data_IF_099562069239
#
_entry.id   IF_099562069239
#
_cell.length_a   1.000
_cell.length_b   1.000
_cell.length_c   1.000
_cell.angle_alpha   90.00
_cell.angle_beta   90.00
_cell.angle_gamma   90.00
#
_symmetry.space_group_name_H-M   'P 1'
#
loop_
_entity.id
_entity.type
_entity.pdbx_description
1 polymer ?
#
# COMPACT_ATOMS: atom_id res chain seq x y z
N UNK A 1 -4.25 -27.78 -2.69
CA UNK A 1 -5.06 -26.86 -2.98
C UNK A 1 -5.13 -25.54 -0.98
N UNK A 2 -5.39 -24.85 -1.51
CA UNK A 2 -5.09 -23.42 -0.67
C UNK A 2 -6.35 -23.47 0.47
N UNK A 3 -6.00 -23.70 1.90
CA UNK A 3 -6.92 -23.70 2.50
C UNK A 3 -7.51 -22.46 3.29
N UNK A 4 -7.40 -21.47 2.23
CA UNK A 4 -8.06 -20.10 3.17
C UNK A 4 -8.72 -19.80 1.97
N UNK A 5 -9.34 -18.30 2.29
CA UNK A 5 -10.05 -17.96 1.03
C UNK A 5 -9.91 -16.43 0.85
N UNK A 6 -9.55 -15.79 2.13
CA UNK A 6 -9.01 -14.09 2.48
C UNK A 6 -7.95 -14.13 3.25
N UNK A 7 -6.86 -14.56 2.98
CA UNK A 7 -5.65 -14.78 3.78
C UNK A 7 -4.96 -13.48 4.11
N UNK A 8 -5.14 -13.13 5.27
CA UNK A 8 -3.89 -12.13 5.52
C UNK A 8 -2.79 -12.13 6.50
N UNK A 9 -1.89 -11.41 6.49
CA UNK A 9 -0.91 -11.61 7.35
C UNK A 9 -0.54 -10.32 8.31
N UNK A 10 -0.63 -10.58 9.86
CA UNK A 10 -0.75 -9.70 10.98
C UNK A 10 -0.01 -10.01 11.89
N UNK A 11 0.41 -9.03 12.90
CA UNK A 11 1.07 -9.17 14.38
C UNK A 11 1.02 -9.08 15.34
N UNK A 12 0.78 -9.77 16.56
CA UNK A 12 0.36 -9.80 18.33
C UNK A 12 1.30 -9.81 18.80
N UNK A 13 2.07 -8.45 19.54
CA UNK A 13 3.15 -8.27 19.82
C UNK A 13 4.45 -8.94 18.94
N UNK A 14 5.39 -9.23 19.23
CA UNK A 14 6.68 -9.55 18.82
C UNK A 14 6.72 -10.47 17.68
N UNK A 15 5.55 -11.38 17.62
CA UNK A 15 4.64 -12.77 16.66
C UNK A 15 4.06 -12.07 15.44
N UNK A 16 4.34 -12.97 14.13
CA UNK A 16 3.60 -12.68 13.09
C UNK A 16 2.58 -14.18 13.13
N UNK A 17 1.86 -13.64 12.40
CA UNK A 17 0.96 -15.05 11.93
C UNK A 17 -0.10 -14.76 10.75
N UNK A 18 -0.08 -15.39 10.40
CA UNK A 18 -1.26 -15.63 9.25
C UNK A 18 -2.91 -15.91 9.54
N UNK A 19 -3.79 -15.19 9.29
CA UNK A 19 -5.50 -15.31 8.82
C UNK A 19 -6.21 -15.44 8.33
N UNK A 20 -7.32 -15.98 8.64
CA UNK A 20 -8.56 -15.83 7.55
C UNK A 20 -9.34 -14.52 7.80
N UNK A 21 -9.54 -13.84 7.23
CA UNK A 21 -10.29 -12.54 7.22
C UNK A 21 -11.42 -12.77 7.66
N UNK A 22 -12.52 -12.71 8.64
CA UNK A 22 -14.01 -13.39 8.65
C UNK A 22 -14.49 -11.76 8.55
N UNK A 23 -13.79 -10.49 9.26
CA UNK A 23 -14.73 -9.48 8.91
C UNK A 23 -13.94 -8.19 8.97
N UNK A 24 -14.66 -7.12 8.53
CA UNK A 24 -13.99 -5.45 8.51
C UNK A 24 -14.73 -4.62 9.19
N UNK A 25 -14.51 -3.87 9.81
CA UNK A 25 -15.03 -2.97 10.15
C UNK A 25 -14.48 -1.64 10.53
N UNK A 26 -14.36 -0.39 9.23
CA UNK A 26 -13.41 0.06 9.52
C UNK A 26 -12.34 -0.34 9.30
N UNK A 27 -11.14 0.57 10.61
CA UNK A 27 -9.83 -0.10 10.26
C UNK A 27 -9.69 -1.24 11.24
N UNK A 28 -10.63 -2.03 11.30
CA UNK A 28 -10.48 -2.94 12.51
C UNK A 28 -10.92 -4.60 11.82
N UNK A 29 -9.50 -5.37 11.76
CA UNK A 29 -10.22 -6.93 11.09
C UNK A 29 -9.68 -7.49 11.79
N UNK A 30 -11.38 -8.48 11.79
CA UNK A 30 -11.25 -9.70 12.66
C UNK A 30 -10.79 -10.93 11.99
N UNK A 31 -10.05 -11.74 12.16
CA UNK A 31 -9.03 -12.45 12.12
C UNK A 31 -8.97 -14.17 12.66
N UNK A 32 -9.27 -15.41 12.22
CA UNK A 32 -9.23 -16.36 12.63
C UNK A 32 -7.68 -16.90 12.40
N UNK A 33 -7.04 -16.91 12.96
CA UNK A 33 -5.09 -17.63 13.10
C UNK A 33 -5.30 -18.95 12.47
N UNK A 34 -4.70 -18.97 10.97
CA UNK A 34 -3.91 -20.05 10.83
C UNK A 34 -2.54 -20.47 11.41
N UNK A 35 -2.43 -21.66 12.02
CA UNK A 35 -0.84 -22.22 12.17
C UNK A 35 -0.04 -22.74 10.51
N UNK A 36 1.16 -22.28 10.33
CA UNK A 36 1.69 -22.53 9.32
C UNK A 36 1.95 -21.12 8.47
N UNK A 37 1.99 -21.68 6.88
CA UNK A 37 2.49 -20.57 5.92
C UNK A 37 1.44 -20.83 4.47
N UNK A 38 1.25 -20.08 4.05
CA UNK A 38 0.52 -20.10 2.58
C UNK A 38 1.31 -20.93 1.58
N UNK A 39 2.63 -20.93 1.41
CA UNK A 39 3.62 -22.10 0.89
C UNK A 39 3.67 -23.25 1.14
N UNK A 40 3.14 -23.45 2.31
CA UNK A 40 3.36 -25.34 2.92
C UNK A 40 2.01 -25.63 3.36
N UNK A 41 1.70 -25.55 4.82
CA UNK A 41 0.40 -25.77 4.83
C UNK A 41 -0.41 -24.63 6.07
N UNK A 42 -1.27 -24.31 6.11
CA UNK A 42 -2.42 -23.64 6.88
C UNK A 42 -3.29 -24.58 7.51
N UNK A 43 -3.55 -24.34 8.65
CA UNK A 43 -4.23 -24.79 9.89
C UNK A 43 -5.45 -24.17 10.11
N UNK A 44 -6.13 -24.11 9.97
CA UNK A 44 -7.34 -23.26 10.88
C UNK A 44 -7.68 -22.89 12.14
N UNK A 45 -7.24 -22.24 13.28
CA UNK A 45 -7.26 -22.41 14.59
C UNK A 45 -8.65 -22.10 15.50
N UNK A 46 -8.78 -22.32 16.49
CA UNK A 46 -9.47 -21.79 17.38
C UNK A 46 -9.19 -20.42 18.12
N UNK A 47 -8.26 -19.59 17.25
CA UNK A 47 -7.74 -18.25 17.73
C UNK A 47 -8.22 -17.10 17.08
N UNK A 48 -9.05 -16.21 17.62
CA UNK A 48 -9.58 -15.07 16.50
C UNK A 48 -9.07 -14.03 17.54
N UNK A 49 -8.32 -12.93 16.82
CA UNK A 49 -8.02 -11.75 16.96
C UNK A 49 -8.76 -10.93 16.12
N UNK A 50 -8.70 -9.33 16.78
CA UNK A 50 -9.13 -8.20 16.24
C UNK A 50 -7.89 -7.04 15.79
N UNK A 51 -7.40 -7.25 14.75
CA UNK A 51 -6.21 -6.42 14.48
C UNK A 51 -6.46 -4.67 13.74
N UNK A 52 -5.39 -3.84 13.89
CA UNK A 52 -5.63 -2.70 13.49
C UNK A 52 -4.94 -2.31 12.03
N UNK A 53 -3.77 -3.16 12.08
CA UNK A 53 -2.56 -2.95 11.48
C UNK A 53 -2.51 -4.70 10.28
N UNK A 54 -2.26 -4.70 9.24
CA UNK A 54 -2.17 -5.45 8.29
C UNK A 54 -0.85 -5.46 8.13
N UNK A 55 -0.05 -6.74 7.70
CA UNK A 55 1.62 -6.92 6.61
C UNK A 55 0.68 -7.22 5.47
N UNK A 56 2.29 -6.68 4.50
CA UNK A 56 2.07 -7.65 3.11
C UNK A 56 1.28 -9.03 3.24
N UNK A 57 1.09 -9.26 2.64
CA UNK A 57 0.02 -10.83 2.32
C UNK A 57 1.36 -12.11 2.42
N UNK A 58 2.40 -11.77 1.32
CA UNK A 58 3.36 -12.37 1.77
C UNK A 58 4.67 -11.52 2.31
N UNK A 59 5.39 -12.32 2.94
CA UNK A 59 6.61 -11.60 3.85
C UNK A 59 7.64 -10.91 2.37
N UNK A 60 8.22 -11.70 1.55
CA UNK A 60 9.09 -11.73 0.83
C UNK A 60 8.80 -12.35 -0.43
N UNK A 61 9.47 -11.61 -1.69
CA UNK A 61 9.18 -12.38 -2.97
C UNK A 61 10.47 -12.52 -3.10
N UNK A 62 10.45 -13.61 -4.00
CA UNK A 62 12.21 -13.97 -5.24
C UNK A 62 12.06 -12.50 -6.22
N UNK A 63 10.80 -12.51 -6.72
CA UNK A 63 10.94 -11.58 -7.65
C UNK A 63 9.78 -10.48 -8.02
N UNK A 64 9.76 -9.82 -8.38
CA UNK A 64 8.10 -8.89 -8.76
C UNK A 64 8.28 -8.95 -10.34
N UNK A 65 7.72 -9.59 -11.32
CA UNK A 65 7.50 -9.93 -12.53
C UNK A 65 6.55 -8.65 -13.18
N UNK A 66 6.42 -8.05 -13.75
CA UNK A 66 5.97 -6.70 -14.62
C UNK A 66 5.33 -6.98 -16.01
N UNK A 67 4.37 -6.93 -16.01
CA UNK A 67 3.09 -6.95 -17.89
C UNK A 67 3.51 -5.44 -18.01
N UNK A 68 4.44 -4.68 -19.07
CA UNK A 68 4.15 -3.82 -19.51
C UNK A 68 2.41 -3.44 -21.02
N UNK A 69 1.57 -2.41 -20.73
CA UNK A 69 0.49 -2.50 -21.98
C UNK A 69 -0.01 -4.05 -22.07
N UNK A 70 -0.80 -4.27 -20.82
CA UNK A 70 -1.37 -5.32 -21.43
C UNK A 70 -3.27 -4.95 -21.19
N UNK A 71 -3.58 -3.54 -21.02
CA UNK A 71 -4.69 -3.51 -21.15
C UNK A 71 -5.22 -2.49 -22.41
N UNK A 72 -6.28 -3.08 -23.34
CA UNK A 72 -6.58 -2.42 -24.71
C UNK A 72 -6.93 -1.10 -24.82
N UNK A 73 -7.68 -0.65 -23.75
CA UNK A 73 -7.59 0.81 -23.07
C UNK A 73 -5.97 1.88 -23.16
N UNK A 74 -5.81 1.35 -22.43
CA UNK A 74 -4.09 1.68 -22.07
C UNK A 74 -3.60 2.28 -23.38
N UNK A 75 -3.26 0.69 -24.34
CA UNK A 75 -2.38 0.94 -25.80
C UNK A 75 -2.88 2.18 -26.05
N UNK A 76 -4.77 2.13 -26.60
CA UNK A 76 -5.32 3.22 -27.00
C UNK A 76 -4.72 4.39 -26.30
N UNK A 77 -4.73 4.59 -25.73
CA UNK A 77 -4.53 5.71 -24.63
C UNK A 77 -2.76 6.57 -24.93
N UNK A 78 -2.13 5.34 -24.77
CA UNK A 78 -0.16 5.23 -25.31
C UNK A 78 -0.25 5.52 -26.88
N UNK A 79 -1.15 5.60 -27.83
CA UNK A 79 -1.31 5.25 -29.01
C UNK A 79 -0.03 4.17 -29.51
N UNK A 80 0.22 3.20 -28.41
CA UNK A 80 1.58 2.36 -28.90
C UNK A 80 0.50 1.18 -29.56
N UNK A 81 1.73 0.31 -30.44
CA UNK A 81 1.42 -0.75 -30.92
C UNK A 81 1.61 -1.50 -29.88
N UNK A 82 0.44 -2.57 -29.89
CA UNK A 82 0.40 -3.82 -29.27
C UNK A 82 1.75 -5.11 -29.78
N UNK A 83 2.52 -5.82 -28.67
CA UNK A 83 3.37 -6.55 -29.52
C UNK A 83 3.19 -7.52 -29.67
N UNK A 84 3.42 -8.90 -30.11
CA UNK A 84 2.84 -10.62 -29.99
C UNK A 84 3.32 -10.89 -28.71
N UNK A 85 4.45 -10.32 -27.98
CA UNK A 85 4.18 -10.84 -27.04
C UNK A 85 4.69 -9.85 -25.82
N UNK A 86 4.29 -10.11 -24.18
CA UNK A 86 4.17 -9.11 -23.90
C UNK A 86 5.07 -8.48 -23.14
N UNK A 87 5.47 -6.67 -23.36
CA UNK A 87 6.42 -6.37 -22.45
C UNK A 87 6.55 -6.67 -21.52
N UNK A 88 8.07 -7.43 -20.77
CA UNK A 88 8.63 -7.93 -19.24
C UNK A 88 8.98 -7.11 -18.61
N UNK A 89 9.32 -6.73 -17.59
CA UNK A 89 10.32 -6.22 -16.81
C UNK A 89 9.96 -6.78 -15.64
N UNK A 90 11.01 -6.22 -14.96
CA UNK A 90 11.41 -7.07 -13.32
C UNK A 90 11.94 -6.07 -12.32
N UNK A 91 11.23 -5.83 -11.28
CA UNK A 91 11.36 -5.07 -9.97
C UNK A 91 12.52 -6.29 -8.56
N UNK A 92 13.04 -5.36 -8.19
CA UNK A 92 13.88 -6.43 -7.27
C UNK A 92 13.41 -6.41 -5.97
N UNK A 93 13.41 -7.51 -5.03
CA UNK A 93 12.28 -8.21 -3.64
C UNK A 93 12.33 -7.11 -2.96
N UNK A 94 13.49 -5.73 -2.72
CA UNK A 94 13.76 -5.21 -1.71
C UNK A 94 11.90 -3.91 -2.15
N UNK A 95 11.60 -3.69 -3.59
CA UNK A 95 10.44 -2.83 -3.27
C UNK A 95 9.29 -3.13 -2.87
N UNK A 96 9.10 -4.36 -2.35
CA UNK A 96 7.40 -4.73 -1.79
C UNK A 96 7.26 -4.30 -0.91
N UNK A 97 6.39 -3.70 -0.99
CA UNK A 97 5.64 -2.97 0.61
C UNK A 97 4.54 -3.49 0.79
N UNK A 98 4.06 -3.21 2.28
CA UNK A 98 2.39 -3.54 2.67
C UNK A 98 1.73 -2.51 2.57
N UNK A 99 0.53 -3.17 2.51
CA UNK A 99 -1.28 -1.80 2.18
C UNK A 99 -1.46 -0.43 3.09
N UNK A 100 0.07 -0.75 3.93
CA UNK A 100 -0.59 1.02 4.82
C UNK A 100 0.95 1.32 5.45
N UNK A 101 1.99 0.89 4.05
CA UNK A 101 3.37 1.59 4.75
C UNK A 101 3.19 2.58 3.85
N UNK A 102 3.96 3.53 4.49
CA UNK A 102 4.31 5.14 4.04
C UNK A 102 5.30 4.61 3.11
N UNK A 103 5.48 5.36 1.98
CA UNK A 103 6.33 4.87 0.60
C UNK A 103 7.07 5.97 0.62
N UNK A 104 8.28 6.16 1.17
CA UNK A 104 9.52 7.06 0.67
C UNK A 104 9.97 7.40 -0.75
N UNK A 105 9.76 8.82 -0.66
CA UNK A 105 10.16 9.23 -2.38
C UNK A 105 11.31 9.93 -2.72
N UNK A 106 12.01 9.35 -3.33
CA UNK A 106 13.25 9.96 -3.59
C UNK A 106 13.18 11.12 -4.39
N UNK A 107 13.49 12.22 -3.82
CA UNK A 107 13.64 13.80 -4.29
C UNK A 107 13.75 13.97 -6.19
N UNK A 108 14.62 13.17 -6.75
CA UNK A 108 14.27 13.34 -8.04
C UNK A 108 13.16 12.35 -8.70
N UNK A 109 12.88 11.92 -8.31
CA UNK A 109 11.45 10.67 -8.86
C UNK A 109 10.60 11.66 -8.64
N UNK A 110 10.41 12.58 -7.31
CA UNK A 110 9.11 13.35 -7.11
C UNK A 110 8.24 13.71 -8.29
N UNK A 111 9.22 14.77 -9.01
CA UNK A 111 8.52 15.35 -10.23
C UNK A 111 7.23 14.39 -11.14
N UNK A 112 7.59 13.49 -11.42
CA UNK A 112 6.67 12.22 -12.19
C UNK A 112 6.86 11.35 -11.70
N UNK A 113 6.69 11.20 -9.96
CA UNK A 113 6.09 10.65 -9.70
C UNK A 113 4.54 9.50 -9.85
N UNK A 114 4.28 8.59 -10.42
CA UNK A 114 2.87 8.24 -10.75
C UNK A 114 2.15 7.02 -10.59
N UNK A 115 0.93 6.48 -10.41
CA UNK A 115 0.35 5.46 -9.86
C UNK A 115 0.02 4.27 -10.92
N UNK A 116 0.11 3.35 -10.63
CA UNK A 116 -0.74 2.07 -11.51
C UNK A 116 -1.13 1.23 -11.15
N UNK A 117 -2.48 1.13 -10.99
CA UNK A 117 -3.19 0.02 -9.98
C UNK A 117 -3.08 -1.87 -11.11
N UNK A 118 -3.18 -2.37 -10.49
CA UNK A 118 -2.62 -3.83 -10.99
C UNK A 118 -3.41 -4.79 -10.23
N UNK A 119 -3.66 -6.20 -10.93
CA UNK A 119 -3.90 -7.20 -10.41
C UNK A 119 -2.64 -7.75 -10.41
N UNK A 120 -3.11 -8.13 -8.91
CA UNK A 120 -1.08 -8.77 -8.58
C UNK A 120 -1.29 -10.72 -8.80
N UNK A 121 -0.43 -11.62 -8.99
CA UNK A 121 -1.09 -12.57 -8.90
C UNK A 121 0.31 -13.46 -8.16
N UNK A 122 -0.07 -14.13 -7.21
CA UNK A 122 1.05 -14.48 -6.20
C UNK A 122 1.57 -16.18 -6.73
N UNK A 123 3.05 -16.55 -7.32
CA UNK A 123 2.71 -17.59 -7.56
C UNK A 123 2.52 -18.60 -6.14
N UNK A 124 2.24 -19.94 -6.17
CA UNK A 124 1.88 -21.01 -4.98
C UNK A 124 3.07 -22.00 -4.85
N UNK A 125 3.65 -22.08 -6.30
CA UNK A 125 4.54 -23.42 -5.86
C UNK A 125 5.12 -23.13 -7.64
N UNK A 126 6.69 -23.95 -7.73
CA UNK A 126 7.75 -24.10 -8.87
C UNK A 126 6.90 -23.47 -10.22
N UNK A 127 7.23 -22.74 -11.14
CA UNK A 127 6.52 -22.95 -12.71
C UNK A 127 7.41 -22.62 -13.19
N UNK A 128 7.58 -24.06 -14.09
CA UNK A 128 8.61 -23.73 -15.36
C UNK A 128 8.21 -24.82 -16.68
N UNK A 129 7.85 -24.04 -17.61
CA UNK A 129 7.63 -24.36 -18.77
C UNK A 129 6.17 -25.19 -19.23
N UNK A 130 5.38 -24.16 -18.09
CA UNK A 130 3.43 -24.65 -17.95
C UNK A 130 2.86 -24.02 -18.82
N UNK A 131 1.85 -25.03 -19.50
CA UNK A 131 0.79 -24.66 -20.55
C UNK A 131 0.21 -23.52 -20.33
N UNK A 132 -0.80 -22.88 -21.23
CA UNK A 132 -1.78 -21.92 -20.74
C UNK A 132 -3.03 -22.80 -19.47
N UNK A 133 -3.12 -23.80 -20.01
CA UNK A 133 -4.36 -24.58 -19.25
C UNK A 133 -3.91 -24.74 -18.33
N UNK A 134 -2.67 -25.17 -17.60
CA UNK A 134 -2.20 -25.84 -16.42
C UNK A 134 -1.90 -24.53 -15.66
N UNK A 135 -1.69 -23.31 -15.79
CA UNK A 135 -1.12 -22.15 -15.62
C UNK A 135 -1.39 -21.66 -13.92
N UNK A 136 -3.23 -21.71 -13.60
CA UNK A 136 -3.68 -21.36 -12.79
C UNK A 136 -3.59 -22.02 -11.71
N UNK A 137 -2.95 -23.22 -12.18
CA UNK A 137 -2.95 -24.09 -10.60
C UNK A 137 -1.57 -24.19 -9.97
N UNK A 138 -0.54 -23.07 -10.62
CA UNK A 138 0.68 -22.81 -10.09
C UNK A 138 0.49 -21.27 -9.38
N UNK A 139 -1.17 -20.79 -9.38
CA UNK A 139 -1.38 -19.52 -8.91
C UNK A 139 -2.21 -20.09 -7.17
N UNK A 140 -1.21 -19.34 -6.57
CA UNK A 140 -1.20 -18.86 -4.65
C UNK A 140 -2.91 -18.53 -4.44
N UNK A 141 -2.87 -16.97 -5.16
CA UNK A 141 -4.17 -16.49 -5.08
C UNK A 141 -3.62 -15.30 -5.94
N UNK A 142 -4.47 -14.32 -5.54
CA UNK A 142 -4.98 -12.65 -6.32
C UNK A 142 -4.51 -11.42 -5.33
N UNK A 143 -4.76 -10.39 -5.41
CA UNK A 143 -4.19 -9.30 -4.32
C UNK A 143 -4.17 -7.96 -5.44
N UNK A 144 -4.62 -6.82 -4.86
CA UNK A 144 -3.99 -5.73 -5.54
C UNK A 144 -2.64 -4.97 -5.66
N UNK A 145 -2.02 -4.57 -6.74
CA UNK A 145 -0.70 -4.08 -6.20
C UNK A 145 -0.58 -2.83 -6.98
N UNK A 146 0.42 -1.97 -6.57
CA UNK A 146 0.51 -0.45 -7.35
C UNK A 146 1.64 -0.52 -7.94
N UNK A 147 2.26 -0.32 -8.92
CA UNK A 147 3.26 -0.47 -10.14
C UNK A 147 3.93 1.28 -10.16
N UNK A 148 4.24 1.59 -9.19
CA UNK A 148 4.38 2.88 -8.80
C UNK A 148 5.94 3.14 -10.02
N UNK A 149 5.69 4.81 -10.41
CA UNK A 149 6.80 4.47 -11.52
C UNK A 149 7.12 6.00 -11.31
N UNK A 150 8.40 6.10 -11.40
CA UNK A 150 9.07 7.36 -11.67
C UNK A 150 9.46 7.68 -13.27
N UNK A 151 8.93 8.55 -13.94
CA UNK A 151 8.68 8.54 -15.15
C UNK A 151 9.48 8.84 -15.74
N UNK A 152 9.69 10.05 -15.29
CA UNK A 152 11.03 11.10 -15.98
C UNK A 152 12.17 9.85 -15.95
N UNK A 153 12.50 8.82 -14.81
CA UNK A 153 13.48 7.92 -14.86
C UNK A 153 12.92 6.62 -16.33
N UNK A 154 11.90 6.55 -16.84
CA UNK A 154 11.11 5.35 -17.39
C UNK A 154 11.92 5.74 -18.84
N UNK A 155 11.80 7.29 -19.44
CA UNK A 155 13.00 7.83 -21.22
C UNK A 155 13.55 7.14 -21.35
N UNK A 156 13.44 6.87 -22.48
CA UNK A 156 15.02 6.53 -23.32
C UNK A 156 16.07 7.31 -22.91
N UNK A 157 16.20 8.58 -22.52
CA UNK A 157 17.38 9.32 -22.25
C UNK A 157 17.61 9.35 -20.97
N UNK A 158 16.69 8.90 -20.26
CA UNK A 158 17.20 8.55 -18.39
C UNK A 158 17.83 6.95 -17.64
N UNK A 159 16.82 6.07 -18.69
CA UNK A 159 17.06 4.37 -18.40
C UNK A 159 17.54 3.65 -19.96
N UNK A 160 17.88 4.20 -20.68
CA UNK A 160 17.87 3.70 -22.55
C UNK A 160 16.94 2.66 -22.61
N UNK A 161 15.55 2.75 -22.52
CA UNK A 161 14.68 2.65 -22.97
C UNK A 161 14.03 1.46 -22.11
N UNK A 162 14.81 1.09 -20.85
CA UNK A 162 14.35 0.29 -19.93
C UNK A 162 13.83 0.90 -18.67
N UNK A 163 12.94 -0.19 -18.25
CA UNK A 163 11.71 0.29 -17.36
C UNK A 163 12.32 0.04 -15.97
N UNK A 164 13.32 -1.02 -15.59
CA UNK A 164 13.20 -1.61 -14.35
C UNK A 164 13.91 -0.33 -13.67
N UNK A 165 14.44 0.55 -13.69
CA UNK A 165 15.19 0.94 -12.54
C UNK A 165 13.77 2.47 -12.45
N UNK A 166 13.43 2.44 -13.39
CA UNK A 166 12.61 3.74 -12.88
C UNK A 166 11.30 3.36 -11.95
N UNK A 167 11.09 1.62 -12.07
CA UNK A 167 10.31 1.13 -11.50
C UNK A 167 10.36 0.17 -10.05
N UNK A 168 11.73 0.61 -9.59
CA UNK A 168 12.50 -0.25 -8.97
C UNK A 168 13.13 0.19 -7.43
N UNK A 169 12.73 1.90 -7.24
CA UNK A 169 12.59 2.86 -6.13
C UNK A 169 12.14 1.67 -5.14
N UNK A 170 12.53 1.94 -3.87
CA UNK A 170 12.32 1.72 -2.85
C UNK A 170 11.02 1.51 -1.95
N UNK A 171 10.27 0.43 -2.01
CA UNK A 171 8.34 0.57 -1.99
C UNK A 171 7.70 0.72 -2.69
N UNK A 172 8.72 0.39 -3.93
CA UNK A 172 7.22 0.88 -5.42
C UNK A 172 6.90 -0.54 -6.07
N UNK A 173 6.49 -1.33 -5.21
CA UNK A 173 5.10 -3.01 -5.14
C UNK A 173 4.90 -2.94 -3.95
N UNK A 174 3.97 -1.60 -3.54
CA UNK A 174 2.79 -1.92 -2.63
C UNK A 174 1.56 -2.92 -2.85
N UNK A 175 1.78 -4.06 -1.98
CA UNK A 175 0.61 -5.13 -2.31
C UNK A 175 -0.23 -5.04 -1.53
N UNK A 176 -1.75 -5.26 -1.82
CA UNK A 176 -2.57 -5.21 -0.76
C UNK A 176 -3.72 -5.74 -0.05
N UNK A 177 -4.22 -5.39 0.95
CA UNK A 177 -4.06 -6.15 2.50
C UNK A 177 -4.35 -7.25 2.43
N UNK A 178 -5.20 -8.29 1.64
CA UNK A 178 -6.13 -9.67 1.46
C UNK A 178 -5.16 -10.32 0.58
N UNK A 179 -4.54 -11.25 0.32
CA UNK A 179 -4.65 -12.51 -0.73
C UNK A 179 -5.85 -13.05 -0.99
N UNK A 180 -6.86 -13.12 -2.25
CA UNK A 180 -7.69 -13.94 -2.19
C UNK A 180 -7.91 -14.89 -2.93
N UNK A 181 -7.99 -16.47 -2.56
CA UNK A 181 -7.21 -17.85 -2.90
C UNK A 181 -7.34 -17.83 -4.64
N UNK A 182 -6.83 -18.70 -5.31
CA UNK A 182 -7.12 -18.98 -6.69
C UNK A 182 -8.48 -19.56 -6.93
N UNK A 183 -8.78 -20.33 -5.79
CA UNK A 183 -9.98 -20.82 -5.81
C UNK A 183 -11.50 -20.49 -5.64
N UNK A 184 -11.48 -19.23 -4.79
CA UNK A 184 -12.25 -18.23 -4.75
C UNK A 184 -12.50 -16.95 -6.08
N UNK A 185 -11.98 -16.96 -6.59
CA UNK A 185 -11.68 -16.42 -8.24
C UNK A 185 -11.87 -17.28 -9.01
N UNK A 186 -12.93 -17.65 -9.45
CA UNK A 186 -13.26 -18.50 -10.62
C UNK A 186 -12.91 -18.03 -12.29
N UNK A 187 -12.59 -16.85 -12.67
CA UNK A 187 -12.34 -16.28 -13.58
C UNK A 187 -10.99 -14.77 -12.91
N UNK A 188 -10.00 -14.98 -13.25
CA UNK A 188 -9.25 -13.28 -12.82
C UNK A 188 -9.68 -12.32 -14.09
N UNK A 189 -9.93 -13.03 -15.15
CA UNK A 189 -10.10 -12.31 -16.54
C UNK A 189 -11.66 -11.26 -16.16
N UNK A 190 -12.48 -11.56 -15.10
CA UNK A 190 -13.69 -11.10 -14.36
C UNK A 190 -13.92 -10.16 -12.98
N UNK A 191 -12.61 -9.23 -13.19
CA UNK A 191 -12.30 -8.81 -11.95
C UNK A 191 -12.50 -7.11 -12.18
N UNK A 192 -13.65 -6.36 -11.61
CA UNK A 192 -13.48 -4.74 -11.53
C UNK A 192 -11.90 -4.70 -11.12
N UNK A 193 -11.06 -3.14 -11.46
CA UNK A 193 -10.39 -2.87 -11.16
C UNK A 193 -10.50 -0.95 -11.00
N UNK A 194 -10.25 -0.52 -9.74
CA UNK A 194 -10.26 1.18 -9.64
C UNK A 194 -9.24 0.82 -9.13
N UNK A 195 -8.73 2.74 -9.56
CA UNK A 195 -7.78 3.32 -8.39
C UNK A 195 -8.27 4.75 -8.20
N UNK A 196 -7.81 4.96 -7.39
CA UNK A 196 -8.23 6.89 -6.51
C UNK A 196 -6.93 7.11 -6.13
N UNK A 197 -6.98 8.53 -6.13
CA UNK A 197 -5.85 9.25 -5.92
C UNK A 197 -6.69 10.14 -4.81
N UNK A 198 -6.40 10.16 -3.36
CA UNK A 198 -7.46 11.18 -2.61
C UNK A 198 -8.86 10.73 -2.87
N UNK A 199 -9.36 9.81 -3.00
CA UNK A 199 -10.80 9.42 -2.96
C UNK A 199 -11.13 9.69 -4.75
N UNK A 200 -10.57 10.54 -5.41
CA UNK A 200 -11.07 10.44 -6.69
C UNK A 200 -10.40 9.61 -7.94
N UNK A 201 -11.52 8.96 -8.13
CA UNK A 201 -10.96 8.30 -9.84
C UNK A 201 -10.50 8.36 -10.68
N UNK A 202 -9.47 7.62 -10.86
CA UNK A 202 -8.64 7.68 -11.57
C UNK A 202 -8.48 7.13 -12.64
N UNK A 203 -8.99 5.35 -12.30
CA UNK A 203 -8.52 4.36 -13.17
C UNK A 203 -9.87 3.49 -13.03
N UNK A 204 -10.66 2.74 -13.82
CA UNK A 204 -11.47 1.70 -13.87
C UNK A 204 -11.94 0.99 -15.06
N UNK A 205 -11.15 -0.58 -14.94
CA UNK A 205 -11.60 -1.12 -15.78
C UNK A 205 -12.61 -2.57 -15.33
N UNK A 206 -12.20 -3.33 -16.18
CA UNK A 206 -12.62 -5.14 -15.96
C UNK A 206 -11.32 -5.78 -16.84
N UNK A 207 -10.85 -6.49 -15.82
CA UNK A 207 -9.85 -7.89 -16.24
C UNK A 207 -9.79 -8.11 -17.55
N UNK A 208 -11.35 -8.30 -17.89
CA UNK A 208 -11.45 -8.64 -19.08
C UNK A 208 -10.89 -7.67 -20.69
N UNK A 209 -10.21 -6.73 -20.08
CA UNK A 209 -9.91 -5.50 -21.27
C UNK A 209 -8.12 -5.88 -20.94
N UNK A 210 -7.69 -7.15 -20.57
CA UNK A 210 -6.58 -7.33 -20.47
C UNK A 210 -6.30 -8.43 -22.17
N UNK A 211 -4.82 -7.77 -22.43
CA UNK A 211 -4.41 -8.17 -23.82
C UNK A 211 -3.95 -9.98 -23.88
N UNK A 212 -3.24 -9.79 -22.74
CA UNK A 212 -2.71 -10.98 -22.01
C UNK A 212 -3.33 -11.55 -20.60
N UNK A 213 -4.17 -12.65 -20.76
CA UNK A 213 -4.88 -13.02 -19.60
C UNK A 213 -3.51 -13.47 -18.63
N UNK A 214 -4.39 -13.65 -17.56
CA UNK A 214 -3.12 -14.49 -16.09
C UNK A 214 -2.57 -15.97 -16.66
N UNK A 215 -3.67 -16.58 -17.19
CA UNK A 215 -3.30 -17.99 -17.58
C UNK A 215 -2.00 -17.72 -19.36
N UNK A 216 -2.31 -16.34 -19.86
CA UNK A 216 -1.05 -16.66 -20.92
C UNK A 216 -0.15 -16.68 -20.46
N UNK A 217 -0.11 -15.22 -19.50
CA UNK A 217 0.83 -14.42 -18.69
C UNK A 217 2.19 -15.81 -18.06
N UNK A 218 1.13 -16.11 -17.20
CA UNK A 218 1.92 -17.45 -16.28
C UNK A 218 2.56 -18.53 -17.27
N UNK A 219 2.17 -18.75 -18.50
CA UNK A 219 2.58 -19.73 -19.29
C UNK A 219 4.17 -19.15 -19.81
N UNK A 220 3.85 -17.40 -20.33
CA UNK A 220 4.80 -16.96 -21.32
C UNK A 220 6.30 -16.73 -20.56
N UNK A 221 6.00 -16.49 -19.07
CA UNK A 221 7.33 -16.26 -18.34
C UNK A 221 7.56 -17.39 -17.39
N UNK A 222 7.09 -18.49 -17.60
CA UNK A 222 7.33 -19.96 -17.05
C UNK A 222 8.60 -20.45 -18.10
N UNK A 223 8.15 -20.10 -19.61
CA UNK A 223 9.32 -20.83 -20.66
C UNK A 223 10.57 -20.60 -20.42
N UNK A 224 11.42 -21.33 -20.61
CA UNK A 224 13.33 -21.39 -20.33
C UNK A 224 13.56 -20.96 -18.36
N UNK A 225 12.34 -19.98 -18.15
CA UNK A 225 12.68 -19.43 -16.75
C UNK A 225 11.72 -20.12 -15.83
N UNK A 226 12.27 -20.63 -14.41
CA UNK A 226 11.17 -21.29 -12.99
C UNK A 226 10.69 -20.36 -12.61
N UNK A 227 9.35 -19.36 -12.69
CA UNK A 227 8.86 -18.63 -11.92
C UNK A 227 8.74 -19.67 -10.73
N UNK A 228 9.35 -18.99 -9.58
CA UNK A 228 9.66 -19.58 -8.21
C UNK A 228 8.24 -18.94 -7.51
N UNK A 229 8.04 -20.15 -6.31
CA UNK A 229 7.00 -20.20 -5.11
C UNK A 229 7.35 -18.40 -4.59
N UNK A 230 6.16 -17.69 -4.33
CA UNK A 230 6.25 -16.72 -3.95
C UNK A 230 6.57 -15.10 -4.81
N UNK A 231 7.26 -15.60 -6.28
CA UNK A 231 6.65 -14.63 -7.19
C UNK A 231 5.32 -14.23 -7.48
N UNK A 232 5.59 -12.40 -7.53
CA UNK A 232 4.70 -11.77 -7.77
C UNK A 232 4.51 -11.63 -9.18
N UNK A 233 3.60 -11.52 -9.85
CA UNK A 233 3.37 -10.83 -10.91
C UNK A 233 2.16 -9.82 -11.22
N UNK A 234 2.74 -8.87 -11.51
CA UNK A 234 2.36 -7.03 -11.86
C UNK A 234 1.51 -7.23 -13.04
N UNK A 235 0.29 -7.67 -13.58
CA UNK A 235 -0.12 -7.97 -14.95
C UNK A 235 -0.71 -6.79 -15.79
N UNK A 236 -0.65 -5.44 -15.13
CA UNK A 236 -0.28 -4.55 -16.19
C UNK A 236 -1.59 -3.58 -15.43
N UNK A 237 -1.39 -2.27 -15.87
CA UNK A 237 -2.31 -1.18 -15.52
C UNK A 237 -2.97 -0.50 -16.62
N UNK A 238 -4.49 -0.18 -16.53
CA UNK A 238 -5.57 0.39 -16.97
C UNK A 238 -4.68 1.40 -17.75
N UNK A 239 -6.05 2.14 -18.67
CA UNK A 239 -5.29 3.45 -18.93
C UNK A 239 -5.85 4.54 -17.90
N UNK A 240 -5.20 6.08 -18.08
CA UNK A 240 -5.69 6.50 -16.66
C UNK A 240 -4.83 7.07 -15.64
N UNK A 241 -3.71 6.36 -16.41
CA UNK A 241 -1.88 6.79 -15.59
C UNK A 241 -1.99 8.73 -15.20
N UNK A 242 -1.39 8.72 -14.49
CA UNK A 242 -0.93 10.28 -14.06
C UNK A 242 0.09 10.77 -15.54
N UNK A 243 0.93 9.83 -16.05
CA UNK A 243 1.44 10.44 -16.87
C UNK A 243 1.06 10.84 -18.15
N UNK A 244 -0.18 10.56 -18.83
CA UNK A 244 -1.43 10.28 -19.92
C UNK A 244 -2.30 11.99 -19.46
N UNK A 245 -2.40 11.65 -18.13
CA UNK A 245 -3.44 12.79 -17.62
C UNK A 245 -2.82 14.23 -16.93
N UNK A 246 -1.14 14.08 -16.88
CA UNK A 246 -0.40 15.04 -16.35
C UNK A 246 -1.20 15.66 -15.28
N UNK A 247 -0.77 14.44 -14.06
CA UNK A 247 -1.34 14.79 -12.76
C UNK A 247 -0.52 13.40 -12.22
N UNK A 248 0.70 13.94 -11.99
CA UNK A 248 2.01 13.16 -10.88
C UNK A 248 1.57 13.48 -9.23
N UNK A 249 1.45 12.27 -8.39
CA UNK A 249 1.51 11.95 -7.17
C UNK A 249 2.65 13.26 -6.55
N UNK A 250 2.14 13.71 -5.48
CA UNK A 250 2.46 14.53 -4.47
C UNK A 250 2.34 13.92 -3.14
N UNK A 251 3.57 14.75 -2.05
CA UNK A 251 3.73 14.33 -0.96
C UNK A 251 2.73 14.64 -0.21
N UNK A 252 1.86 13.52 0.31
CA UNK A 252 1.00 13.14 1.40
C UNK A 252 -0.29 12.38 0.52
N UNK A 253 -0.06 12.53 -0.76
CA UNK A 253 -0.89 11.75 -1.48
C UNK A 253 -1.30 10.24 -1.21
N UNK A 254 -2.60 9.95 -1.00
CA UNK A 254 -3.16 8.67 -0.95
C UNK A 254 -3.74 7.86 -2.27
N UNK A 255 -3.04 6.53 -2.42
CA UNK A 255 -3.67 6.03 -3.82
C UNK A 255 -4.46 4.72 -3.25
N UNK A 256 -5.76 4.38 -3.45
CA UNK A 256 -6.29 3.30 -3.28
C UNK A 256 -6.87 2.54 -4.60
N UNK A 257 -6.32 1.10 -4.58
CA UNK A 257 -6.22 0.30 -5.80
C UNK A 257 -7.33 -0.63 -5.38
N UNK A 258 -8.56 -0.78 -5.48
CA UNK A 258 -9.52 -1.86 -5.44
C UNK A 258 -10.04 -2.73 -6.40
N UNK A 259 -9.99 -3.88 -6.23
CA UNK A 259 -10.02 -5.16 -7.00
C UNK A 259 -11.57 -5.83 -6.59
N UNK A 260 -12.66 -6.29 -7.50
CA UNK A 260 -13.41 -6.80 -6.58
C UNK A 260 -14.36 -7.44 -8.22
N UNK A 261 -15.28 -8.38 -7.73
CA UNK A 261 -16.36 -9.20 -8.58
C UNK A 261 -17.54 -8.21 -8.85
N UNK A 262 -17.92 -7.90 -9.80
CA UNK A 262 -19.01 -7.33 -10.13
C UNK A 262 -20.26 -8.18 -10.19
N UNK A 263 -20.66 -8.23 -8.69
CA UNK A 263 -22.15 -9.00 -8.59
C UNK A 263 -22.90 -7.74 -8.00
N UNK A 264 -24.18 -7.54 -8.14
CA UNK A 264 -25.14 -6.24 -7.36
C UNK A 264 -25.02 -7.01 -6.30
N UNK A 265 -24.67 -6.46 -5.18
CA UNK A 265 -24.79 -6.21 -3.96
C UNK A 265 -23.56 -6.87 -3.13
N UNK A 266 -22.31 -7.16 -3.77
CA UNK A 266 -21.20 -7.72 -3.33
C UNK A 266 -19.79 -6.72 -3.66
N UNK A 267 -19.62 -5.62 -2.50
CA UNK A 267 -18.55 -5.61 -2.55
C UNK A 267 -17.62 -5.54 -1.27
N UNK A 268 -16.80 -6.27 -1.53
CA UNK A 268 -15.80 -6.28 -0.16
C UNK A 268 -14.62 -6.21 -0.65
N UNK A 269 -13.50 -5.76 -1.37
CA UNK A 269 -12.31 -5.71 -1.22
C UNK A 269 -11.31 -4.28 -1.65
N UNK A 270 -12.00 -3.75 0.10
CA UNK A 270 -11.03 -2.07 -0.22
C UNK A 270 -9.73 -2.22 -0.22
N UNK A 271 -9.16 -2.44 -1.05
CA UNK A 271 -7.59 -2.10 -1.59
C UNK A 271 -7.09 -0.37 -1.10
N UNK A 272 -7.23 -0.31 0.33
CA UNK A 272 -6.51 1.46 0.65
C UNK A 272 -5.19 0.80 0.02
N UNK A 273 -4.24 2.03 -0.12
CA UNK A 273 -3.21 1.70 -0.04
C UNK A 273 -3.03 4.02 0.70
N UNK A 274 -2.03 3.76 1.77
CA UNK A 274 -1.72 4.96 1.97
C UNK A 274 -0.20 5.52 1.30
N UNK A 275 0.12 5.71 0.56
CA UNK A 275 1.06 6.47 0.62
C UNK A 275 1.41 7.87 1.54
N UNK A 276 1.88 7.43 3.02
CA UNK A 276 2.15 9.10 2.86
C UNK A 276 3.81 9.21 2.45
N UNK A 277 3.52 9.60 1.27
CA UNK A 277 4.85 10.25 0.68
C UNK A 277 5.63 10.86 2.29
N UNK A 278 7.46 11.14 2.12
CA UNK A 278 7.45 11.59 3.14
C UNK A 278 9.46 11.46 2.28
N UNK A 279 9.74 12.66 2.94
CA UNK A 279 11.47 12.86 2.52
C UNK A 279 12.20 11.89 3.82
N UNK A 280 13.13 11.38 3.59
CA UNK A 280 14.31 11.02 4.80
C UNK A 280 14.54 12.39 5.39
N UNK A 281 14.36 12.57 6.99
CA UNK A 281 14.52 13.23 7.87
C UNK A 281 15.93 13.74 8.01
N UNK A 282 16.90 12.79 7.71
CA UNK A 282 18.44 12.90 7.17
C UNK A 282 19.00 14.23 6.64
N UNK A 283 18.31 14.94 6.36
CA UNK A 283 19.03 16.28 5.71
C UNK A 283 18.44 17.98 6.56
N UNK A 284 17.94 18.00 7.48
CA UNK A 284 17.67 19.21 8.20
C UNK A 284 16.66 19.13 9.52
N UNK A 285 16.95 20.19 10.66
CA UNK A 285 16.08 19.93 11.57
C UNK A 285 15.05 20.77 12.11
N UNK A 286 13.82 20.34 11.17
CA UNK A 286 12.48 21.13 11.27
C UNK A 286 11.27 19.99 10.75
N UNK A 287 11.69 19.02 11.29
CA UNK A 287 10.90 17.84 10.99
C UNK A 287 9.53 17.75 12.38
N UNK A 288 8.45 18.22 11.91
CA UNK A 288 7.40 18.24 12.01
C UNK A 288 6.61 16.63 11.66
N UNK A 289 6.22 16.16 12.37
CA UNK A 289 5.74 14.52 11.91
C UNK A 289 4.74 14.99 12.73
N UNK A 290 3.24 14.95 12.20
CA UNK A 290 1.98 14.26 12.94
C UNK A 290 1.06 13.74 11.91
N UNK A 291 1.27 12.53 12.75
CA UNK A 291 0.34 11.50 11.87
C UNK A 291 -1.01 11.74 12.42
N UNK A 292 -1.92 11.48 11.34
CA UNK A 292 -3.54 11.70 12.36
C UNK A 292 -3.98 10.89 10.58
N UNK A 293 -4.69 9.84 10.99
CA UNK A 293 -5.34 8.76 10.10
C UNK A 293 -6.75 8.92 10.54
N UNK A 294 -7.21 9.43 9.39
CA UNK A 294 -8.92 8.95 9.77
C UNK A 294 -9.53 9.22 8.49
N UNK A 295 -9.79 7.74 7.49
CA UNK A 295 -10.66 7.77 6.70
C UNK A 295 -10.41 5.74 7.07
N UNK A 296 -12.58 5.75 6.77
CA UNK A 296 -13.42 6.17 6.16
C UNK A 296 -14.76 5.69 7.08
N UNK A 297 -15.87 5.92 6.43
CA UNK A 297 -17.31 5.68 5.40
C UNK A 297 -17.31 3.53 5.92
N UNK A 298 -18.40 3.85 6.71
CA UNK A 298 -18.95 2.63 6.91
C UNK A 298 -20.03 1.88 5.63
N UNK A 299 -20.59 0.66 5.49
CA UNK A 299 -21.50 0.30 4.53
C UNK A 299 -23.02 0.97 5.58
N UNK A 300 -23.49 1.25 5.07
CA UNK A 300 -25.20 1.36 5.79
C UNK A 300 -26.49 0.57 4.58
N UNK A 301 -26.95 0.09 5.47
CA UNK A 301 -28.29 -0.52 4.63
C UNK A 301 -29.71 0.06 5.67
N UNK A 302 -30.25 0.60 5.04
CA UNK A 302 -31.27 1.38 5.41
C UNK A 302 -31.58 2.93 6.09
N UNK A 303 -32.40 3.69 5.93
CA UNK A 303 -32.54 5.00 5.76
C UNK A 303 -32.08 5.93 6.75
N UNK A 304 -31.62 7.12 6.10
CA UNK A 304 -31.44 8.33 6.70
C UNK A 304 -29.52 8.70 7.68
N UNK A 305 -29.07 9.46 6.97
CA UNK A 305 -27.81 10.29 7.46
C UNK A 305 -27.99 11.36 8.24
N UNK A 306 -27.66 11.58 9.58
CA UNK A 306 -26.99 12.41 10.31
C UNK A 306 -25.75 12.55 10.53
N UNK A 307 -25.05 13.60 10.21
CA UNK A 307 -23.72 13.87 10.33
C UNK A 307 -23.60 14.41 11.72
N UNK A 308 -23.08 14.07 12.77
CA UNK A 308 -22.65 15.19 13.85
C UNK A 308 -20.81 15.59 13.43
N UNK A 309 -20.68 16.99 12.69
CA UNK A 309 -19.41 16.88 13.15
C UNK A 309 -19.12 17.94 14.02
N UNK A 310 -18.01 17.16 14.60
CA UNK A 310 -17.06 17.56 15.36
C UNK A 310 -15.55 17.91 15.19
N UNK A 311 -15.33 19.54 15.04
CA UNK A 311 -14.36 19.71 14.50
C UNK A 311 -13.51 20.76 15.97
N UNK A 312 -12.35 19.69 16.25
CA UNK A 312 -11.45 19.68 17.46
C UNK A 312 -10.51 21.61 16.46
N UNK A 313 -10.72 22.40 16.92
CA UNK A 313 -9.79 23.31 16.70
C UNK A 313 -8.08 23.20 17.84
N UNK A 314 -7.36 22.88 16.33
CA UNK A 314 -6.09 23.27 17.14
C UNK A 314 -5.39 24.46 16.67
N UNK A 315 -5.51 25.09 17.78
CA UNK A 315 -5.22 26.60 17.36
C UNK A 315 -2.98 26.10 17.34
N UNK A 316 -2.47 26.62 16.82
CA UNK A 316 -1.01 26.86 16.94
C UNK A 316 -1.13 28.82 17.12
N UNK A 317 -0.39 29.04 18.34
CA UNK A 317 -0.62 30.46 18.69
C UNK A 317 0.92 30.79 18.74
N UNK A 318 1.22 31.84 18.15
CA UNK A 318 2.34 33.12 18.37
C UNK A 318 3.88 32.85 17.76
N UNK A 319 4.05 33.32 16.84
CA UNK A 319 4.70 34.80 16.36
C UNK A 319 6.44 34.70 16.97
N UNK A 320 7.18 35.45 15.67
CA UNK A 320 8.40 35.52 15.59
C UNK A 320 8.47 36.87 17.04
N UNK A 321 9.81 36.85 17.76
CA UNK A 321 10.77 37.68 17.18
C UNK A 321 12.31 37.56 17.43
N UNK A 322 12.91 38.42 17.13
CA UNK A 322 14.36 38.37 16.64
C UNK A 322 14.57 38.48 17.89
N UNK A 323 16.22 37.77 18.49
CA UNK A 323 16.97 38.05 19.69
C UNK A 323 17.63 37.04 20.43
N UNK A 324 19.26 36.77 19.78
CA UNK A 324 20.10 36.41 20.45
C UNK A 324 19.97 35.76 22.20
N UNK A 325 20.53 34.54 22.85
CA UNK A 325 20.92 34.28 23.95
C UNK A 325 21.00 32.99 24.09
N UNK A 326 22.24 32.08 24.16
CA UNK A 326 23.00 30.75 24.93
C UNK A 326 22.41 30.62 26.60
N UNK A 327 21.45 29.70 26.64
CA UNK A 327 21.79 29.26 28.15
C UNK A 327 21.49 28.07 27.67
N UNK A 328 22.21 26.89 28.52
CA UNK A 328 22.00 25.61 28.96
C UNK A 328 20.80 25.45 30.13
N UNK A 329 20.31 24.62 30.21
CA UNK A 329 19.71 23.92 31.43
C UNK A 329 19.24 22.66 31.01
N UNK A 330 19.60 21.69 32.16
CA UNK A 330 18.51 20.59 32.21
C UNK A 330 17.72 20.45 32.62
N UNK A 331 16.67 19.70 32.70
CA UNK A 331 15.43 18.91 33.27
C UNK A 331 15.33 17.69 33.26
N UNK A 332 15.38 17.26 34.18
CA UNK A 332 15.08 15.61 34.78
C UNK A 332 13.72 15.55 34.59
N UNK A 333 12.85 14.44 34.02
CA UNK A 333 11.61 13.97 34.13
C UNK A 333 11.08 13.19 35.70
N UNK A 334 10.40 14.01 36.44
CA UNK A 334 9.69 13.27 37.42
C UNK A 334 8.29 13.23 36.88
N UNK A 335 8.06 11.55 36.84
CA UNK A 335 6.74 11.24 37.21
C UNK A 335 5.40 11.27 38.46
N UNK A 336 4.45 12.16 38.44
CA UNK A 336 3.41 12.00 39.82
C UNK A 336 2.38 11.61 39.09
N UNK A 337 0.89 10.88 39.75
CA UNK A 337 -0.29 10.30 39.19
C UNK A 337 -1.15 11.77 39.69
N UNK A 338 -2.49 11.05 38.88
CA UNK A 338 -3.48 11.89 39.10
C UNK A 338 -4.20 11.93 40.30
N UNK A 339 -4.97 13.01 41.53
CA UNK A 339 -6.20 13.64 41.37
C UNK A 339 -6.08 14.95 42.85
N UNK A 340 -7.39 15.43 42.56
CA UNK A 340 -8.41 16.06 43.46
C UNK A 340 -7.30 17.63 43.69
N UNK A 341 -8.31 18.52 43.56
CA UNK A 341 -9.27 19.65 43.93
C UNK A 341 -8.11 20.97 44.79
N UNK A 342 -8.94 22.00 44.21
CA UNK A 342 -9.20 23.26 44.61
C UNK A 342 -8.44 24.10 45.77
N UNK A 343 -7.59 25.04 45.73
CA UNK A 343 -8.09 26.33 46.43
C UNK A 343 -6.91 27.42 46.11
N UNK A 344 -7.36 28.75 45.83
CA UNK A 344 -6.98 30.23 46.11
C UNK A 344 -6.01 30.63 46.39
N UNK A 345 -5.65 31.49 45.96
CA UNK A 345 -4.85 32.88 46.13
C UNK A 345 -3.40 33.03 46.44
N UNK A 346 -3.04 33.83 45.64
CA UNK A 346 -1.75 35.03 46.61
C UNK A 346 -0.36 35.15 45.66
N UNK A 347 -0.74 36.66 44.79
CA UNK A 347 0.64 37.34 45.21
C UNK A 347 1.47 37.92 45.78
N UNK A 348 2.82 37.63 45.80
CA UNK A 348 3.84 38.36 46.53
C UNK A 348 5.02 38.45 45.84
N UNK A 349 5.53 39.03 45.14
CA UNK A 349 7.12 39.73 45.12
C UNK A 349 7.64 39.63 46.09
N UNK A 350 8.94 39.37 45.69
CA UNK A 350 10.49 40.20 46.70
C UNK A 350 11.52 39.82 45.75
N UNK A 351 12.46 40.86 45.71
CA UNK A 351 13.92 41.36 44.62
C UNK A 351 14.92 40.50 46.03
N UNK A 352 16.09 39.55 45.93
CA UNK A 352 16.87 40.47 46.23
C UNK A 352 18.39 39.38 45.59
N UNK A 353 18.83 40.44 45.36
CA UNK A 353 20.81 40.23 44.87
C UNK A 353 21.39 39.96 46.09
N UNK A 354 22.61 39.37 45.75
CA UNK A 354 23.61 39.68 46.52
C UNK A 354 24.92 38.62 46.08
N UNK A 355 26.22 38.06 45.67
CA UNK A 355 27.07 37.22 45.64
C UNK A 355 27.89 37.23 44.39
N UNK A 356 28.95 37.65 44.18
CA UNK A 356 29.77 37.95 43.83
C UNK A 356 30.51 36.68 44.22
N UNK A 357 31.51 35.45 43.48
CA UNK A 357 32.99 35.39 44.25
C UNK A 357 33.57 34.42 43.22
N UNK A 358 35.19 35.20 42.58
CA UNK A 358 36.51 35.27 42.23
C UNK A 358 36.64 33.73 41.31
#
# INVERSE_FOLDING_TARGET
MATFKQLVRFAVGDQTHYGELINTDGNKYTVQQFDGTPFDKLLLTDKTYTVTDLLPPVPNTPLVICIGLNYKQHAKEASLDVPTYPPVFTKPADVLAGPFETIPIHRDAQSHLDYEGELTVVIGKDAKNVSAEDALDYVLGYTAGNDLSARNFQMPEASGGQFCYAKSFDKFAPIGHVLVSAQEVQDPQQLSLVTKVNGVVKQTTNTSDMIWGVRDIVSHLSRGMTLRKGTLIMTGTPSGVGFFRKEFLQDGDVVEVELGVREPGVIDFILFYFSRQAFPSWLHPESRHMCIRLVFRGALVGKELRYSVMVGKASVLGQHPNGMGRQWSRIAYRFLPADRQYMDAGTKSSTTNLGTDS
#
